data_IF_671806071717
#
_entry.id   IF_671806071717
#
_cell.length_a   1.000
_cell.length_b   1.000
_cell.length_c   1.000
_cell.angle_alpha   90.00
_cell.angle_beta   90.00
_cell.angle_gamma   90.00
#
_symmetry.space_group_name_H-M   'P 1'
#
loop_
_entity.id
_entity.type
_entity.pdbx_description
1 polymer ?
#
# COMPACT_ATOMS: atom_id res chain seq x y z
N UNK A 1 27.60 1.66 -1.00
CA UNK A 1 26.02 0.77 -1.57
C UNK A 1 25.28 1.49 -2.67
N UNK A 2 25.17 0.30 -3.45
CA UNK A 2 24.30 0.86 -4.44
C UNK A 2 22.91 0.03 -5.10
N UNK A 3 21.98 1.22 -4.93
CA UNK A 3 20.89 0.43 -4.99
C UNK A 3 20.77 0.25 -6.57
N UNK A 4 20.05 -0.51 -7.56
CA UNK A 4 19.86 -0.27 -8.86
C UNK A 4 19.75 0.83 -9.66
N UNK A 5 18.46 1.17 -8.72
CA UNK A 5 18.37 2.51 -9.33
C UNK A 5 19.24 3.83 -8.95
N UNK A 6 19.82 4.80 -9.01
CA UNK A 6 20.66 5.83 -8.35
C UNK A 6 19.74 6.89 -7.89
N UNK A 7 18.38 6.98 -8.50
CA UNK A 7 17.17 7.81 -8.49
C UNK A 7 16.29 7.47 -6.94
N UNK A 8 16.80 6.25 -6.91
CA UNK A 8 15.82 5.96 -5.44
C UNK A 8 16.57 5.62 -4.32
N UNK A 9 18.21 6.20 -3.99
CA UNK A 9 18.81 6.84 -2.86
C UNK A 9 17.89 7.05 -2.02
N UNK A 10 17.34 8.21 -2.37
CA UNK A 10 16.78 9.39 -1.32
C UNK A 10 15.82 8.84 -0.98
N UNK A 11 14.77 7.96 -1.59
CA UNK A 11 14.02 7.12 -1.03
C UNK A 11 14.48 6.28 0.16
N UNK A 12 15.40 5.34 0.04
CA UNK A 12 16.33 4.42 0.97
C UNK A 12 16.36 5.53 2.58
N UNK A 13 17.19 6.86 1.72
CA UNK A 13 17.54 7.60 3.19
C UNK A 13 16.88 8.44 3.63
N UNK A 14 15.69 8.40 2.90
CA UNK A 14 14.52 8.97 4.24
C UNK A 14 13.78 7.49 4.65
N UNK A 15 13.70 6.75 4.14
CA UNK A 15 13.62 5.67 5.38
C UNK A 15 14.41 5.30 6.14
N UNK A 16 15.70 5.23 6.30
CA UNK A 16 16.27 5.21 6.82
C UNK A 16 16.55 6.40 8.22
N UNK A 17 16.48 7.04 7.63
CA UNK A 17 16.56 8.43 8.31
C UNK A 17 15.21 8.98 9.38
N UNK A 18 14.40 8.03 9.25
CA UNK A 18 13.26 8.29 9.64
C UNK A 18 12.62 7.64 10.30
N UNK A 19 13.62 6.22 10.53
CA UNK A 19 13.29 4.99 11.10
C UNK A 19 12.14 4.09 11.25
N UNK A 20 11.76 3.97 9.27
CA UNK A 20 10.68 3.43 9.06
C UNK A 20 11.10 2.00 8.53
N UNK A 21 9.92 0.78 8.59
CA UNK A 21 9.97 -0.19 8.85
C UNK A 21 9.43 -0.69 7.50
N UNK A 22 9.16 0.07 6.71
CA UNK A 22 8.59 -0.67 5.03
C UNK A 22 8.71 0.37 4.28
N UNK A 23 9.26 -0.13 3.23
CA UNK A 23 9.25 1.31 2.07
C UNK A 23 8.06 0.62 1.20
N UNK A 24 6.88 1.46 0.96
CA UNK A 24 5.51 0.82 -0.41
C UNK A 24 6.11 1.44 -1.31
N UNK A 25 6.33 0.43 -2.38
CA UNK A 25 6.11 0.83 -3.50
C UNK A 25 5.75 -0.27 -4.83
N UNK A 26 5.47 -0.44 -5.88
CA UNK A 26 5.32 -0.97 -7.03
C UNK A 26 7.03 -1.15 -8.01
N UNK A 27 8.10 -0.33 -7.28
CA UNK A 27 9.40 -0.62 -7.86
C UNK A 27 10.13 -1.45 -7.17
N UNK A 28 9.68 -2.66 -7.07
CA UNK A 28 10.37 -3.34 -5.74
C UNK A 28 11.54 -4.16 -6.67
N UNK A 29 11.63 -4.42 -7.95
CA UNK A 29 12.85 -4.71 -8.18
C UNK A 29 14.57 -3.19 -7.84
N UNK A 30 14.03 -2.28 -7.33
CA UNK A 30 14.65 -0.84 -7.60
C UNK A 30 15.52 -1.23 -6.17
N UNK A 31 14.59 -1.94 -5.30
CA UNK A 31 14.77 -2.19 -3.29
C UNK A 31 14.86 -3.66 -2.77
N UNK A 32 16.00 -3.99 -3.53
CA UNK A 32 16.72 -5.44 -3.21
C UNK A 32 16.52 -5.85 -2.05
N UNK A 33 15.61 -6.84 -2.02
CA UNK A 33 15.93 -7.07 -0.02
C UNK A 33 17.24 -7.08 0.81
N UNK A 34 18.15 -7.59 -0.03
CA UNK A 34 19.15 -8.19 0.40
C UNK A 34 20.27 -6.90 0.85
N UNK A 35 19.62 -5.81 0.15
CA UNK A 35 20.16 -4.41 1.03
C UNK A 35 19.35 -3.95 1.45
N UNK A 36 17.60 -3.66 1.36
CA UNK A 36 16.86 -3.38 2.98
C UNK A 36 17.20 -3.95 4.08
N UNK A 37 17.07 -5.54 4.04
CA UNK A 37 17.76 -6.13 5.38
C UNK A 37 18.69 -6.00 6.17
N UNK A 38 19.92 -4.85 5.84
CA UNK A 38 21.11 -4.54 6.15
C UNK A 38 20.58 -3.38 7.46
N UNK A 39 18.93 -2.88 6.82
CA UNK A 39 18.69 -1.43 7.69
C UNK A 39 17.42 -1.70 8.39
N UNK A 40 17.04 -3.39 8.39
CA UNK A 40 15.30 -4.02 9.09
C UNK A 40 14.90 -2.90 8.31
N UNK A 41 14.80 -2.88 7.09
CA UNK A 41 13.75 -2.56 6.15
C UNK A 41 12.93 -3.37 5.46
N UNK A 42 12.02 -3.47 4.89
CA UNK A 42 11.34 -4.19 3.79
C UNK A 42 10.77 -3.40 2.84
N UNK A 43 10.28 -3.90 1.71
CA UNK A 43 9.45 -3.59 0.62
C UNK A 43 8.23 -4.54 0.55
N UNK A 44 7.30 -3.04 0.32
CA UNK A 44 5.97 -4.11 -0.15
C UNK A 44 5.50 -3.23 -1.09
N UNK A 45 4.46 -4.08 -2.03
CA UNK A 45 3.20 -3.58 -2.86
C UNK A 45 2.84 -2.61 -1.81
N UNK A 46 1.73 -1.45 -2.49
CA UNK A 46 0.86 -0.90 -1.64
C UNK A 46 -0.73 -1.70 -1.54
N UNK A 47 -0.99 -2.93 -2.56
CA UNK A 47 -1.62 -4.22 -2.64
C UNK A 47 -1.56 -4.71 -1.26
N UNK A 48 -0.05 -5.21 -1.21
CA UNK A 48 0.48 -6.30 0.10
C UNK A 48 0.03 -5.27 1.35
N UNK A 49 0.70 -4.17 1.58
CA UNK A 49 0.79 -3.11 2.69
C UNK A 49 -0.63 -2.83 2.73
N UNK A 50 -1.78 -2.32 2.26
CA UNK A 50 -3.13 -2.18 2.42
C UNK A 50 -3.57 -3.67 3.03
N UNK A 51 -3.72 -4.38 2.22
CA UNK A 51 -4.30 -6.19 2.89
C UNK A 51 -3.92 -6.12 4.25
N UNK A 52 -2.58 -6.37 4.79
CA UNK A 52 -2.00 -6.39 6.05
C UNK A 52 -2.61 -5.42 6.61
N UNK A 53 -3.32 -4.08 6.86
CA UNK A 53 -3.35 -3.42 7.39
C UNK A 53 -4.58 -3.48 7.52
N UNK A 54 -5.63 -3.88 6.79
CA UNK A 54 -7.15 -4.29 6.47
C UNK A 54 -7.14 -5.46 7.98
N UNK A 55 -6.24 -6.85 7.78
CA UNK A 55 -6.34 -7.49 8.35
C UNK A 55 -6.05 -7.52 10.07
N UNK A 56 -5.40 -6.54 9.61
CA UNK A 56 -4.46 -5.94 11.72
C UNK A 56 -5.58 -5.24 12.42
N UNK A 57 -6.50 -4.62 11.45
CA UNK A 57 -7.96 -4.33 11.87
C UNK A 57 -9.36 -4.02 11.00
N UNK A 58 -10.01 -5.24 10.82
CA UNK A 58 -10.74 -5.27 9.71
C UNK A 58 -11.98 -4.15 10.27
N UNK A 59 -12.75 -3.86 11.21
CA UNK A 59 -13.66 -3.63 11.27
C UNK A 59 -13.11 -1.51 10.98
N UNK A 60 -12.17 -1.08 11.61
CA UNK A 60 -11.50 0.60 11.42
C UNK A 60 -11.31 0.94 9.57
N UNK A 61 -10.80 -0.60 8.89
CA UNK A 61 -10.65 -0.47 7.57
C UNK A 61 -12.31 -0.39 7.32
N UNK A 62 -13.29 -1.19 7.26
CA UNK A 62 -14.68 -1.04 6.71
C UNK A 62 -15.34 -0.13 6.90
N UNK A 63 -14.76 0.99 8.11
CA UNK A 63 -15.35 2.41 8.81
C UNK A 63 -14.93 3.18 7.80
N UNK A 64 -13.41 3.35 7.78
CA UNK A 64 -13.03 3.95 6.75
C UNK A 64 -12.83 4.04 5.43
N UNK A 65 -13.57 2.71 4.69
CA UNK A 65 -13.87 2.36 3.30
C UNK A 65 -15.23 3.13 3.31
N UNK A 66 -15.88 2.84 4.10
CA UNK A 66 -17.53 3.51 4.06
C UNK A 66 -17.04 4.89 3.93
N UNK A 67 -16.30 5.76 5.12
CA UNK A 67 -16.10 6.68 4.93
C UNK A 67 -15.84 7.63 3.51
N UNK A 68 -14.76 7.04 3.13
CA UNK A 68 -14.10 7.37 2.15
C UNK A 68 -14.91 7.52 0.74
N UNK A 69 -15.82 6.66 0.30
CA UNK A 69 -16.98 6.54 -0.53
C UNK A 69 -18.34 7.63 -0.37
N UNK A 70 -18.00 7.78 1.14
CA UNK A 70 -19.41 8.89 1.01
C UNK A 70 -18.75 10.71 0.87
N UNK A 71 -17.45 10.34 1.42
CA UNK A 71 -17.02 11.96 0.65
C UNK A 71 -16.41 11.67 -0.73
N UNK A 72 -16.48 10.40 -1.40
CA UNK A 72 -16.47 11.23 -3.21
C UNK A 72 -17.86 11.18 -3.76
N UNK A 73 -17.19 12.89 -3.81
CA UNK A 73 -19.11 13.21 -4.36
C UNK A 73 -18.47 13.81 -6.46
N UNK A 74 -17.50 13.26 -6.80
CA UNK A 74 -17.31 13.72 -8.08
C UNK A 74 -16.48 12.83 -8.61
N UNK A 75 -16.57 11.24 -9.54
CA UNK A 75 -18.21 11.08 -9.44
C UNK A 75 -18.62 10.71 -8.19
N UNK A 76 -19.89 10.68 -8.01
CA UNK A 76 -20.43 9.65 -6.91
C UNK A 76 -20.38 8.08 -7.34
N UNK A 77 -19.87 7.82 -6.53
CA UNK A 77 -19.92 6.10 -6.97
C UNK A 77 -20.46 5.35 -5.61
N UNK A 78 -21.15 3.92 -6.07
CA UNK A 78 -21.53 3.08 -4.66
C UNK A 78 -19.70 2.14 -4.31
N UNK A 79 -20.61 1.64 -3.60
CA UNK A 79 -19.74 0.73 -2.83
C UNK A 79 -18.73 -0.42 -4.14
N UNK A 80 -19.44 -1.02 -4.78
CA UNK A 80 -19.01 -1.82 -5.75
C UNK A 80 -18.23 -1.08 -7.05
N UNK A 81 -18.26 0.20 -7.10
CA UNK A 81 -18.04 0.69 -8.38
C UNK A 81 -16.60 1.23 -7.87
N UNK A 82 -15.88 1.60 -6.61
CA UNK A 82 -15.19 1.92 -5.73
C UNK A 82 -13.82 0.66 -5.61
N UNK A 83 -14.94 -0.51 -4.82
CA UNK A 83 -13.70 -1.79 -5.42
C UNK A 83 -13.60 -2.26 -6.86
N UNK A 84 -14.20 -1.85 -7.62
CA UNK A 84 -13.90 -2.01 -8.63
C UNK A 84 -12.53 -0.87 -9.08
N UNK A 85 -12.71 0.25 -8.99
CA UNK A 85 -11.88 1.47 -9.13
C UNK A 85 -9.97 0.63 -8.60
N UNK A 86 -10.92 0.06 -7.47
CA UNK A 86 -8.96 -0.11 -6.74
C UNK A 86 -8.77 -1.26 -7.49
N UNK A 87 -9.50 -2.15 -7.91
CA UNK A 87 -8.73 -3.28 -8.36
C UNK A 87 -8.28 -2.94 -9.91
N UNK A 88 -8.79 -2.16 -10.37
CA UNK A 88 -8.10 -1.42 -12.15
C UNK A 88 -6.89 -0.84 -11.57
N UNK A 89 -7.15 -0.44 -10.44
CA UNK A 89 -5.44 0.40 -9.79
C UNK A 89 -4.31 -0.44 -9.40
N UNK A 90 -4.50 -1.78 -9.20
CA UNK A 90 -3.62 -2.88 -9.34
C UNK A 90 -3.73 -3.15 -7.36
N UNK A 91 -4.85 -3.06 -6.62
CA UNK A 91 -4.99 -3.20 -5.71
C UNK A 91 -6.08 -4.09 -5.44
N UNK A 92 -6.54 -5.25 -6.60
CA UNK A 92 -6.86 -6.62 -6.68
C UNK A 92 -7.42 -6.89 -5.07
N UNK A 93 -6.01 -7.56 -4.64
CA UNK A 93 -6.54 -8.11 -2.69
C UNK A 93 -7.20 -7.53 -1.90
N UNK A 94 -6.83 -6.44 -1.71
CA UNK A 94 -7.18 -5.28 -0.62
C UNK A 94 -8.51 -5.13 -1.25
N UNK A 95 -9.07 -4.82 -2.61
CA UNK A 95 -10.63 -4.78 -2.94
C UNK A 95 -11.51 -6.31 -2.64
N UNK A 96 -10.82 -7.04 -3.25
CA UNK A 96 -11.04 -8.31 -2.88
C UNK A 96 -11.18 -8.68 -1.23
N UNK A 97 -10.45 -8.24 -0.74
CA UNK A 97 -10.69 -8.44 1.16
C UNK A 97 -11.65 -7.34 2.04
N UNK A 98 -11.63 -6.27 1.50
CA UNK A 98 -12.88 -5.64 1.87
C UNK A 98 -13.90 -5.85 1.08
N UNK A 99 -14.49 -6.29 0.26
CA UNK A 99 -15.41 -6.70 -0.96
C UNK A 99 -16.05 -8.53 0.46
N UNK A 100 -15.36 -9.24 1.22
CA UNK A 100 -15.77 -9.94 1.96
C UNK A 100 -15.89 -9.58 3.15
N UNK A 101 -15.50 -8.40 3.62
CA UNK A 101 -15.88 -7.48 4.94
C UNK A 101 -17.33 -6.92 4.86
N UNK A 102 -18.04 -6.73 3.70
CA UNK A 102 -19.31 -5.63 3.76
C UNK A 102 -20.02 -6.90 3.71
#
# INVERSE_FOLDING_TARGET
MVLPDEKDRHVLAAAIKTNAHVIVSNNIKDFPEDILDNYGLKIKTPDDFLTDIIDLNPERAIEAFKEMILNKKNPELDEYEVLDCLRRNGLQDTADYLHALL
#
